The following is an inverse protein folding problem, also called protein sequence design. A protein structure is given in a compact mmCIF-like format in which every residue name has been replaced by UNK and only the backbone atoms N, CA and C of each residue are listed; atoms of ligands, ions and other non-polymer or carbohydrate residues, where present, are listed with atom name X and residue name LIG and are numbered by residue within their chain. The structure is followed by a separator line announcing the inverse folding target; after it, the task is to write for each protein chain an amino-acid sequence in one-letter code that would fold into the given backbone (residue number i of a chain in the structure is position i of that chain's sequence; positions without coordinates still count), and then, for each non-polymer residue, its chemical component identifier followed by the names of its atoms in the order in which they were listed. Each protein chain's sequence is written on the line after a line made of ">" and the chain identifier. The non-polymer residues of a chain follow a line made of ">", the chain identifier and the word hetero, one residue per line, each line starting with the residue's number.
data_IF_790440542069
#
_entry.id   IF_790440542069
#
_cell.length_a   1.000
_cell.length_b   1.000
_cell.length_c   1.000
_cell.angle_alpha   90.00
_cell.angle_beta   90.00
_cell.angle_gamma   90.00
#
_symmetry.space_group_name_H-M   'P 1'
#
loop_
_entity.id
_entity.type
_entity.pdbx_description
1 polymer ?
#
# COMPACT_ATOMS: atom_id res chain seq x y z
N UNK A 1 16.63 41.92 25.65
CA UNK A 1 17.31 40.53 25.70
C UNK A 1 16.37 39.25 25.92
N UNK A 2 15.13 39.81 26.86
CA UNK A 2 14.03 38.64 26.68
C UNK A 2 13.66 38.40 25.96
N UNK A 3 13.31 38.96 24.73
CA UNK A 3 13.06 38.54 23.08
C UNK A 3 13.98 37.91 22.62
N UNK A 4 15.07 38.05 22.95
CA UNK A 4 16.24 37.15 22.16
C UNK A 4 16.25 35.57 22.70
N UNK A 5 16.00 35.47 24.08
CA UNK A 5 16.04 34.42 24.50
C UNK A 5 14.78 33.30 24.39
N UNK A 6 13.83 33.94 24.41
CA UNK A 6 12.72 33.68 23.72
C UNK A 6 12.14 33.09 22.15
N UNK A 7 13.11 33.60 21.52
CA UNK A 7 13.30 33.58 20.28
C UNK A 7 14.40 32.11 19.88
N UNK A 8 15.37 31.81 20.61
CA UNK A 8 16.34 30.31 20.55
C UNK A 8 15.59 29.88 21.30
N UNK A 9 14.85 29.81 22.22
CA UNK A 9 14.04 28.47 23.19
C UNK A 9 12.80 28.52 22.21
N UNK A 10 12.32 29.10 21.62
CA UNK A 10 11.18 28.65 20.26
C UNK A 10 12.30 27.57 19.10
N UNK A 11 13.15 27.93 18.80
CA UNK A 11 13.82 27.79 17.65
C UNK A 11 14.38 26.16 17.75
N UNK A 12 14.64 26.18 18.85
CA UNK A 12 15.20 24.81 19.95
C UNK A 12 14.12 23.67 19.51
N UNK A 13 13.02 24.24 19.74
CA UNK A 13 12.28 23.45 19.84
C UNK A 13 11.51 22.87 18.77
N UNK A 14 11.25 23.62 18.16
CA UNK A 14 10.84 23.79 16.46
C UNK A 14 12.24 22.14 15.90
N UNK A 15 13.78 22.58 15.91
CA UNK A 15 14.30 21.13 15.45
C UNK A 15 14.01 20.53 16.30
N UNK A 16 13.63 20.19 17.61
CA UNK A 16 13.52 18.74 18.44
C UNK A 16 12.16 18.11 17.93
N UNK A 17 11.25 19.35 17.48
CA UNK A 17 9.97 18.37 16.80
C UNK A 17 9.97 17.95 15.50
N UNK A 18 11.01 18.33 14.20
CA UNK A 18 11.43 18.10 12.83
C UNK A 18 12.18 16.65 13.26
N UNK A 19 13.37 16.72 14.42
CA UNK A 19 13.77 15.41 14.60
C UNK A 19 13.14 14.22 15.13
N UNK A 20 11.92 14.64 15.57
CA UNK A 20 11.06 13.47 16.36
C UNK A 20 10.12 12.30 15.25
N UNK A 21 10.04 13.85 14.18
CA UNK A 21 9.49 12.81 12.56
C UNK A 21 10.08 11.89 11.88
N UNK A 22 9.56 10.56 12.26
CA UNK A 22 10.04 9.35 10.66
C UNK A 22 10.47 9.82 9.53
N UNK A 23 11.16 10.79 8.82
CA UNK A 23 11.66 11.49 7.56
C UNK A 23 10.73 10.20 6.56
N UNK A 24 11.96 8.92 7.05
CA UNK A 24 11.65 8.14 6.26
C UNK A 24 10.03 6.90 5.99
N UNK A 25 9.42 7.30 6.99
CA UNK A 25 8.21 7.11 6.86
C UNK A 25 7.33 7.78 5.78
N UNK A 26 7.73 9.13 6.20
CA UNK A 26 6.84 10.41 5.82
C UNK A 26 6.84 10.11 4.05
N UNK A 27 8.37 9.84 3.44
CA UNK A 27 8.85 9.75 2.07
C UNK A 27 7.89 8.52 1.34
N UNK A 28 8.28 7.82 2.21
CA UNK A 28 7.43 5.88 1.55
C UNK A 28 6.10 6.26 1.59
N UNK A 29 4.93 6.92 2.15
CA UNK A 29 4.08 7.38 2.45
C UNK A 29 3.63 8.16 1.20
N UNK A 30 4.65 9.12 0.74
CA UNK A 30 4.68 9.98 -0.42
C UNK A 30 4.96 9.11 -1.87
N UNK A 31 5.50 8.19 -1.65
CA UNK A 31 6.11 7.62 -2.79
C UNK A 31 4.86 6.68 -3.41
N UNK A 32 3.78 6.02 -2.17
CA UNK A 32 3.11 4.86 -2.53
C UNK A 32 1.98 5.33 -3.22
N UNK A 33 1.55 6.72 -2.34
CA UNK A 33 0.40 7.70 -3.06
C UNK A 33 0.36 7.96 -4.35
N UNK A 34 1.93 8.40 -4.69
CA UNK A 34 1.93 9.06 -6.02
C UNK A 34 1.97 7.81 -7.00
N UNK A 35 2.20 6.75 -6.77
CA UNK A 35 2.12 5.51 -7.62
C UNK A 35 0.81 4.97 -7.60
N UNK A 36 -0.55 5.40 -6.50
CA UNK A 36 -1.65 5.04 -6.64
C UNK A 36 -2.17 6.22 -7.78
N UNK A 37 -1.74 7.76 -7.67
CA UNK A 37 -2.31 8.55 -8.39
C UNK A 37 -1.87 8.10 -10.28
N UNK A 38 -0.53 7.74 -10.07
CA UNK A 38 0.15 7.05 -11.76
C UNK A 38 -0.86 5.96 -12.32
N UNK A 39 -1.02 5.07 -11.85
CA UNK A 39 -1.99 3.93 -12.11
C UNK A 39 -3.15 3.54 -11.59
N UNK A 40 -4.09 5.01 -11.11
CA UNK A 40 -5.11 4.76 -11.08
C UNK A 40 -6.27 3.78 -11.46
N UNK A 41 -6.39 3.90 -12.89
CA UNK A 41 -6.94 3.19 -13.96
C UNK A 41 -6.45 1.79 -14.34
N UNK A 42 -5.11 1.44 -14.19
CA UNK A 42 -4.65 0.25 -14.54
C UNK A 42 -3.93 -0.39 -13.38
N UNK A 43 -4.15 -0.02 -11.83
CA UNK A 43 -3.44 -0.54 -10.99
C UNK A 43 -4.45 -2.14 -10.58
N UNK A 44 -5.67 -2.31 -10.52
CA UNK A 44 -6.83 -3.75 -10.89
C UNK A 44 -5.92 -4.53 -11.63
N UNK A 45 -5.46 -4.08 -13.17
CA UNK A 45 -5.54 -4.75 -14.18
C UNK A 45 -3.73 -5.75 -13.92
N UNK A 46 -2.68 -4.59 -13.19
CA UNK A 46 -1.61 -4.72 -13.16
C UNK A 46 -1.48 -5.78 -12.13
N UNK A 47 -2.64 -5.37 -10.47
CA UNK A 47 -2.52 -6.48 -9.69
C UNK A 47 -2.65 -8.24 -10.16
N UNK A 48 -3.67 -8.02 -10.92
CA UNK A 48 -4.74 -9.02 -11.65
C UNK A 48 -3.33 -10.14 -12.45
N UNK A 49 -2.61 -9.64 -13.43
CA UNK A 49 -1.38 -10.04 -13.88
C UNK A 49 -0.44 -10.58 -13.23
N UNK A 50 -0.07 -9.58 -11.99
CA UNK A 50 0.65 -10.05 -11.14
C UNK A 50 0.30 -11.16 -10.32
N UNK A 51 -0.61 -11.41 -9.89
CA UNK A 51 -1.42 -12.62 -8.95
C UNK A 51 -1.16 -13.71 -10.25
N UNK A 52 -2.10 -13.37 -11.71
CA UNK A 52 -1.90 -14.90 -12.02
C UNK A 52 -0.62 -15.08 -12.64
N UNK A 53 0.32 -14.35 -12.96
CA UNK A 53 1.76 -14.62 -13.24
C UNK A 53 2.28 -15.36 -11.99
N UNK A 54 2.30 -15.09 -11.32
CA UNK A 54 2.89 -15.82 -9.57
C UNK A 54 2.09 -17.06 -9.17
N UNK A 55 0.63 -17.23 -10.20
CA UNK A 55 -0.06 -18.19 -9.74
C UNK A 55 -0.76 -17.55 -8.02
N UNK A 56 -0.68 -17.08 -7.62
CA UNK A 56 -1.30 -16.80 -6.65
C UNK A 56 -0.53 -16.37 -5.18
N UNK A 57 0.70 -16.50 -5.54
CA UNK A 57 1.90 -16.70 -4.75
C UNK A 57 2.23 -15.34 -4.38
N UNK A 58 2.75 -14.91 -2.59
CA UNK A 58 2.46 -14.05 -1.81
C UNK A 58 3.57 -12.93 -2.56
N UNK A 59 4.83 -13.64 -2.19
CA UNK A 59 6.25 -12.99 -2.70
C UNK A 59 6.50 -13.00 -4.03
N UNK A 60 5.75 -13.61 -4.67
CA UNK A 60 6.19 -13.42 -6.09
C UNK A 60 5.39 -12.43 -6.54
N UNK A 61 3.98 -12.48 -6.06
CA UNK A 61 3.31 -11.48 -6.65
C UNK A 61 3.88 -10.00 -6.15
N UNK A 62 3.72 -9.39 -4.76
CA UNK A 62 4.52 -8.63 -4.07
C UNK A 62 5.42 -7.79 -4.95
N UNK A 63 6.48 -9.00 -5.24
CA UNK A 63 7.75 -8.48 -6.17
C UNK A 63 7.35 -8.10 -7.36
N UNK A 64 6.47 -8.06 -8.08
CA UNK A 64 5.88 -8.09 -9.19
C UNK A 64 5.05 -6.65 -9.05
N UNK A 65 4.18 -6.85 -8.26
CA UNK A 65 3.52 -5.32 -7.98
C UNK A 65 4.24 -3.93 -7.79
N UNK A 66 5.64 -4.12 -6.78
CA UNK A 66 6.93 -3.35 -6.51
C UNK A 66 7.30 -2.97 -7.62
N UNK A 67 7.65 -3.93 -8.53
CA UNK A 67 8.17 -3.46 -9.70
C UNK A 67 7.63 -2.78 -10.77
N UNK A 68 6.19 -2.96 -10.86
CA UNK A 68 5.27 -2.80 -12.24
C UNK A 68 5.14 -1.28 -12.18
N UNK A 69 4.54 -1.10 -10.24
CA UNK A 69 4.02 -0.27 -10.24
C UNK A 69 4.13 1.18 -9.34
N UNK A 70 5.47 0.84 -8.38
CA UNK A 70 6.41 1.53 -7.84
C UNK A 70 6.26 1.71 -6.33
N UNK A 71 5.72 1.10 -6.05
CA UNK A 71 5.62 0.77 -4.73
C UNK A 71 6.30 0.89 -3.76
N UNK A 72 6.64 1.10 -2.31
CA UNK A 72 7.65 0.92 -1.33
C UNK A 72 7.49 -0.67 -1.44
N UNK A 73 8.76 -1.73 -0.76
CA UNK A 73 8.86 -2.71 -0.45
C UNK A 73 7.25 -3.46 0.71
N UNK A 74 7.40 -2.46 1.55
CA UNK A 74 6.50 -3.06 2.69
C UNK A 74 4.96 -2.86 2.25
N UNK A 75 4.63 -1.61 1.46
CA UNK A 75 3.35 -1.91 0.63
C UNK A 75 3.07 -2.31 -0.10
N UNK A 76 4.22 -2.99 -0.90
CA UNK A 76 3.76 -3.86 -2.04
C UNK A 76 4.14 -5.68 -1.53
N UNK A 77 4.52 -5.76 -0.13
CA UNK A 77 4.26 -7.35 0.64
C UNK A 77 2.23 -7.15 0.96
N UNK A 78 1.97 -5.96 1.50
CA UNK A 78 0.39 -6.00 2.13
C UNK A 78 -0.43 -6.48 0.29
N UNK A 79 -0.23 -5.90 -0.57
CA UNK A 79 -0.83 -6.41 -1.55
C UNK A 79 -0.38 -7.91 -1.92
N UNK A 80 0.91 -8.04 -2.34
CA UNK A 80 1.30 -9.78 -1.96
C UNK A 80 0.42 -10.46 -1.26
N UNK A 81 0.36 -9.97 0.08
CA UNK A 81 -0.16 -10.69 0.76
C UNK A 81 -2.24 -11.29 0.78
N UNK A 82 -2.31 -9.59 0.47
CA UNK A 82 -3.86 -9.64 -0.25
C UNK A 82 -4.16 -10.86 -1.31
N UNK A 83 -3.19 -10.99 -2.17
CA UNK A 83 -3.28 -11.83 -3.43
C UNK A 83 -2.80 -13.23 -2.82
N UNK A 84 -2.27 -13.82 -2.00
CA UNK A 84 -2.09 -14.91 -1.42
C UNK A 84 -3.04 -15.06 -0.98
N UNK A 85 -4.10 -14.17 -0.12
CA UNK A 85 -5.07 -14.33 1.07
C UNK A 85 -6.57 -15.02 -0.30
N UNK A 86 -6.17 -14.77 -1.10
CA UNK A 86 -7.42 -14.55 -2.18
C UNK A 86 -7.29 -15.82 -2.90
N UNK A 87 -6.35 -15.93 -3.15
CA UNK A 87 -5.64 -17.66 -4.14
C UNK A 87 -6.08 -18.60 -2.81
N UNK A 88 -6.24 -18.60 -1.48
CA UNK A 88 -6.27 -19.61 -0.46
C UNK A 88 -7.75 -19.04 -0.15
N UNK A 89 -8.48 -18.27 -0.26
CA UNK A 89 -9.71 -18.13 0.51
C UNK A 89 -11.14 -18.05 -0.78
N UNK A 90 -10.49 -17.73 -2.27
CA UNK A 90 -11.82 -16.97 -2.62
C UNK A 90 -11.24 -18.43 -4.16
N UNK A 91 -10.40 -19.02 -4.42
CA UNK A 91 -10.31 -20.31 -5.49
C UNK A 91 -11.13 -20.19 -6.36
N UNK A 92 -12.31 -20.65 -5.73
CA UNK A 92 -13.58 -21.22 -6.82
C UNK A 92 -14.26 -19.93 -7.26
N UNK A 93 -14.64 -19.05 -6.54
CA UNK A 93 -14.84 -17.64 -7.06
C UNK A 93 -14.12 -16.82 -7.49
N UNK A 94 -12.62 -17.53 -8.13
CA UNK A 94 -11.54 -16.48 -9.18
C UNK A 94 -11.13 -17.82 -10.11
N UNK A 95 -11.85 -18.29 -10.24
CA UNK A 95 -11.84 -19.39 -11.79
C UNK A 95 -11.30 -17.97 -12.81
N UNK A 96 -12.09 -17.49 -12.52
CA UNK A 96 -12.38 -16.30 -13.25
C UNK A 96 -11.54 -15.05 -12.69
N UNK A 97 -10.06 -14.21 -12.44
CA UNK A 97 -9.52 -13.44 -11.74
C UNK A 97 -10.56 -12.25 -11.47
N UNK A 98 -11.19 -11.45 -12.61
CA UNK A 98 -11.92 -10.52 -13.14
C UNK A 98 -13.11 -10.44 -12.89
N UNK A 99 -13.86 -12.07 -12.13
CA UNK A 99 -15.32 -12.04 -11.93
C UNK A 99 -15.35 -11.20 -10.98
N UNK A 100 -16.66 -10.57 -10.92
CA UNK A 100 -17.44 -9.94 -9.82
C UNK A 100 -17.20 -11.30 -8.90
N UNK A 101 -17.57 -12.23 -8.70
CA UNK A 101 -17.99 -13.48 -7.79
C UNK A 101 -15.59 -13.01 -6.80
N UNK A 102 -14.85 -12.94 -7.52
CA UNK A 102 -13.78 -12.91 -6.97
C UNK A 102 -13.44 -11.54 -6.29
N UNK A 103 -13.98 -10.94 -6.91
CA UNK A 103 -13.72 -9.12 -6.49
C UNK A 103 -14.59 -9.34 -4.74
N UNK A 104 -15.60 -9.65 -4.93
CA UNK A 104 -16.59 -9.90 -3.64
C UNK A 104 -15.82 -10.62 -2.48
N UNK A 105 -15.47 -11.67 -3.19
CA UNK A 105 -15.02 -12.73 -2.17
C UNK A 105 -13.40 -11.90 -1.22
N UNK A 106 -12.57 -11.85 -2.37
CA UNK A 106 -11.54 -10.69 -1.93
C UNK A 106 -11.52 -9.74 -1.20
N UNK A 107 -12.74 -8.71 -1.09
CA UNK A 107 -13.37 -7.81 -0.53
C UNK A 107 -14.10 -7.74 0.87
N UNK A 108 -14.08 -9.36 0.91
CA UNK A 108 -14.67 -9.89 1.71
C UNK A 108 -13.93 -10.44 2.99
N UNK A 109 -12.41 -11.04 2.46
CA UNK A 109 -11.88 -11.83 3.30
C UNK A 109 -10.55 -11.12 3.28
N UNK A 110 -10.15 -10.73 2.50
CA UNK A 110 -8.54 -10.21 2.46
C UNK A 110 -8.62 -8.71 2.64
N UNK A 111 -9.56 -7.95 2.22
CA UNK A 111 -9.55 -6.21 1.92
C UNK A 111 -9.51 -5.94 3.77
N UNK A 112 -10.13 -6.37 4.63
CA UNK A 112 -9.82 -5.91 5.70
C UNK A 112 -7.90 -5.78 6.26
N UNK A 113 -7.50 -7.22 6.41
CA UNK A 113 -6.16 -7.76 6.24
C UNK A 113 -5.15 -6.36 5.23
N UNK A 114 -5.57 -6.29 4.08
CA UNK A 114 -4.85 -5.66 3.21
C UNK A 114 -5.13 -3.85 3.82
N UNK A 115 -6.13 -3.34 4.06
CA UNK A 115 -6.43 -2.13 4.62
C UNK A 115 -5.45 -1.59 5.64
N UNK A 116 -5.35 -3.11 6.93
CA UNK A 116 -5.13 -2.99 7.94
C UNK A 116 -3.23 -2.67 7.60
N UNK A 117 -2.97 -3.65 7.00
CA UNK A 117 -1.70 -3.61 6.46
C UNK A 117 -0.86 -2.62 6.16
N UNK A 118 -1.49 -1.86 4.81
CA UNK A 118 -0.95 -0.64 4.64
C UNK A 118 -1.44 0.76 4.69
N UNK A 119 -2.33 0.42 6.18
CA UNK A 119 -2.61 1.59 6.26
C UNK A 119 -3.36 2.52 6.21
N UNK A 120 -3.95 2.15 4.93
CA UNK A 120 -5.02 2.98 4.62
C UNK A 120 -6.61 2.68 4.15
N UNK A 121 -7.36 3.89 4.07
CA UNK A 121 -8.77 3.75 4.04
C UNK A 121 -9.06 3.11 2.60
N UNK A 122 -10.39 2.27 2.44
CA UNK A 122 -10.76 1.57 0.97
C UNK A 122 -10.51 3.01 -0.19
N UNK A 123 -10.89 4.31 0.27
CA UNK A 123 -11.22 5.44 -0.53
C UNK A 123 -9.90 5.93 -1.00
N UNK A 124 -8.75 5.72 -0.66
CA UNK A 124 -7.41 5.70 -0.98
C UNK A 124 -6.77 4.72 -1.91
N UNK A 125 -7.40 3.47 -2.22
CA UNK A 125 -7.01 2.10 -3.04
C UNK A 125 -7.24 2.77 -4.61
N UNK A 126 -6.06 2.58 -5.53
CA UNK A 126 -6.85 2.49 -6.79
C UNK A 126 -7.90 1.64 -7.05
N UNK A 127 -8.38 2.36 -8.52
CA UNK A 127 -9.34 1.22 -9.25
C UNK A 127 -9.00 0.23 -9.79
#
# INVERSE_FOLDING_TARGET
>A
MKYLFAVLVALAIALQLVNSLNWSKLSSAAQDLSAFVKFNSTFHSTLQACASGCLGASACSATCIQQKVGLTPGCATCFGDDVGCTASNCVLSCLSPSSPACVDCSNKYCLPALLTCAGVPQSALPN
#
